data_IF_799018941529
#
_entry.id   IF_799018941529
#
_cell.length_a   1.000
_cell.length_b   1.000
_cell.length_c   1.000
_cell.angle_alpha   90.00
_cell.angle_beta   90.00
_cell.angle_gamma   90.00
#
_symmetry.space_group_name_H-M   'P 1'
#
loop_
_entity.id
_entity.type
_entity.pdbx_description
1 polymer ?
#
# COMPACT_ATOMS: atom_id res chain seq x y z
N UNK A 1 -16.13 5.60 5.02
CA UNK A 1 -17.23 5.93 5.80
C UNK A 1 -17.08 6.64 6.58
N UNK A 2 -17.44 8.38 7.09
CA UNK A 2 -17.09 9.12 8.02
C UNK A 2 -18.37 8.67 9.27
N UNK A 3 -17.79 9.08 10.44
CA UNK A 3 -18.66 8.66 11.74
C UNK A 3 -19.43 9.66 12.09
N UNK A 4 -20.20 9.75 12.58
CA UNK A 4 -21.38 10.64 12.89
C UNK A 4 -20.83 12.39 13.32
N UNK A 5 -21.56 13.25 13.17
CA UNK A 5 -20.66 14.22 13.61
C UNK A 5 -20.11 14.74 14.91
N UNK A 6 -18.77 15.11 14.96
CA UNK A 6 -18.26 15.58 15.85
C UNK A 6 -17.04 14.32 16.05
N UNK A 7 -16.80 12.84 15.74
CA UNK A 7 -15.73 11.93 15.46
C UNK A 7 -14.97 12.21 14.33
N UNK A 8 -13.52 12.60 14.49
CA UNK A 8 -12.99 12.77 13.36
C UNK A 8 -12.28 11.92 12.55
N UNK A 9 -13.36 10.51 12.55
CA UNK A 9 -12.14 9.04 12.02
C UNK A 9 -13.01 8.90 10.91
N UNK A 10 -12.93 8.37 9.88
CA UNK A 10 -13.32 7.52 8.45
C UNK A 10 -12.50 6.38 8.56
N UNK A 11 -13.67 5.50 8.27
CA UNK A 11 -13.26 4.30 8.06
C UNK A 11 -13.25 3.55 6.33
N UNK A 12 -12.59 3.10 6.09
CA UNK A 12 -12.94 2.65 4.36
C UNK A 12 -12.76 1.13 4.70
N UNK A 13 -12.49 0.27 3.52
CA UNK A 13 -13.35 -1.03 3.09
C UNK A 13 -13.13 -1.39 1.86
N UNK A 14 -12.46 -2.59 1.88
CA UNK A 14 -12.80 -3.00 -0.21
C UNK A 14 -12.52 -4.33 -0.21
N UNK A 15 -13.46 -5.38 -0.43
CA UNK A 15 -13.49 -6.64 -0.90
C UNK A 15 -13.30 -6.63 -2.02
N UNK A 16 -12.43 -7.41 -2.92
CA UNK A 16 -12.63 -8.04 -3.79
C UNK A 16 -12.85 -9.33 -4.12
N UNK A 17 -14.27 -9.92 -4.95
CA UNK A 17 -13.86 -11.33 -5.03
C UNK A 17 -13.64 -12.02 -6.07
N UNK A 18 -13.03 -13.37 -6.29
CA UNK A 18 -13.01 -13.64 -7.34
C UNK A 18 -14.11 -14.80 -7.58
N UNK A 19 -14.01 -15.27 -8.71
CA UNK A 19 -14.81 -16.52 -8.94
C UNK A 19 -14.29 -17.40 -8.91
N UNK A 20 -15.28 -19.24 -8.55
CA UNK A 20 -14.47 -20.00 -7.70
C UNK A 20 -14.33 -20.97 -8.86
N UNK A 21 -13.27 -21.63 -8.93
CA UNK A 21 -13.12 -22.75 -9.55
C UNK A 21 -13.94 -24.19 -9.63
N UNK A 22 -13.97 -24.60 -10.30
CA UNK A 22 -14.91 -25.43 -10.94
C UNK A 22 -16.71 -25.61 -11.19
N UNK A 23 -17.19 -24.26 -11.41
CA UNK A 23 -18.18 -23.91 -11.83
C UNK A 23 -19.20 -24.46 -10.80
N UNK A 24 -18.77 -23.73 -9.34
CA UNK A 24 -19.86 -23.20 -8.41
C UNK A 24 -20.66 -22.45 -8.29
N UNK A 25 -21.70 -21.91 -8.42
CA UNK A 25 -21.98 -20.30 -8.12
C UNK A 25 -21.56 -19.76 -7.06
N UNK A 26 -20.35 -18.77 -7.22
CA UNK A 26 -20.28 -17.99 -6.04
C UNK A 26 -18.77 -17.12 -5.97
N UNK A 27 -18.71 -16.83 -5.32
CA UNK A 27 -16.89 -16.28 -5.07
C UNK A 27 -16.30 -17.08 -4.29
N UNK A 28 -15.51 -17.80 -4.91
CA UNK A 28 -14.55 -18.55 -4.55
C UNK A 28 -13.17 -17.85 -3.83
N UNK A 29 -12.85 -16.72 -3.97
CA UNK A 29 -11.17 -16.38 -3.00
C UNK A 29 -11.85 -14.79 -3.29
N UNK A 30 -10.92 -13.90 -2.05
CA UNK A 30 -11.15 -12.63 -1.24
C UNK A 30 -9.72 -12.11 -1.39
N UNK A 31 -9.69 -10.96 -2.01
CA UNK A 31 -8.67 -9.82 -1.66
C UNK A 31 -9.25 -8.83 -0.63
N UNK A 32 -8.31 -7.91 0.23
CA UNK A 32 -9.26 -7.39 0.69
C UNK A 32 -7.73 -6.02 1.18
N UNK A 33 -8.77 -4.91 1.65
CA UNK A 33 -7.77 -3.90 1.94
C UNK A 33 -8.99 -3.07 3.35
N UNK A 34 -8.40 -2.55 4.22
CA UNK A 34 -8.96 -2.03 5.41
C UNK A 34 -8.19 -0.94 5.58
N UNK A 35 -8.63 0.03 6.21
CA UNK A 35 -8.19 1.56 6.16
C UNK A 35 -8.97 2.32 7.89
N UNK A 36 -8.08 3.18 8.59
CA UNK A 36 -8.23 4.24 9.41
C UNK A 36 -8.41 5.38 8.80
N UNK A 37 -8.54 6.53 9.05
CA UNK A 37 -8.45 8.20 8.54
C UNK A 37 -8.84 8.43 9.75
N UNK A 38 -7.45 9.20 10.77
CA UNK A 38 -8.09 10.57 11.80
C UNK A 38 -7.38 11.80 11.19
N UNK A 39 -8.80 13.06 11.61
CA UNK A 39 -7.93 14.25 11.08
C UNK A 39 -8.62 15.50 12.38
N UNK A 40 -7.17 16.27 12.95
CA UNK A 40 -7.41 17.37 13.97
C UNK A 40 -6.78 18.34 13.65
N UNK A 41 -6.41 18.71 15.31
CA UNK A 41 -5.79 19.85 15.20
C UNK A 41 -4.21 19.52 16.47
N UNK A 42 -3.44 19.29 16.50
CA UNK A 42 -2.34 19.56 17.47
C UNK A 42 -1.79 21.11 17.60
N UNK A 43 -2.26 21.83 18.42
CA UNK A 43 -1.90 22.75 18.82
C UNK A 43 -2.08 23.75 17.55
N UNK A 44 -0.96 24.52 17.34
CA UNK A 44 -1.65 25.25 15.78
C UNK A 44 -1.46 24.85 14.48
N UNK A 45 -1.28 23.14 14.41
CA UNK A 45 -1.01 22.47 13.01
C UNK A 45 -2.60 21.79 12.73
N UNK A 46 -3.33 21.61 11.42
CA UNK A 46 -4.27 20.89 11.61
C UNK A 46 -2.96 19.27 11.02
N UNK A 47 -3.70 18.19 11.39
CA UNK A 47 -2.96 16.87 10.77
C UNK A 47 -4.40 16.26 10.21
N UNK A 48 -4.11 15.54 9.45
CA UNK A 48 -4.84 13.89 8.78
C UNK A 48 -3.89 13.07 8.83
N UNK A 49 -3.95 11.92 9.62
CA UNK A 49 -3.27 10.80 9.35
C UNK A 49 -4.25 9.42 9.08
N UNK A 50 -3.67 8.46 8.87
CA UNK A 50 -4.30 7.24 8.18
C UNK A 50 -3.59 5.90 8.28
N UNK A 51 -3.82 5.01 8.56
CA UNK A 51 -3.09 3.48 8.54
C UNK A 51 -4.36 2.76 7.39
N UNK A 52 -4.03 2.43 6.63
CA UNK A 52 -4.29 0.78 5.73
C UNK A 52 -3.42 -0.20 5.74
N UNK A 53 -4.25 -1.33 5.76
CA UNK A 53 -3.62 -2.76 5.54
C UNK A 53 -4.05 -3.33 4.54
N UNK A 54 -3.50 -3.93 3.06
CA UNK A 54 -4.16 -4.27 2.00
C UNK A 54 -3.70 -5.65 2.45
N UNK A 55 -4.57 -6.59 1.72
CA UNK A 55 -3.85 -8.35 1.82
C UNK A 55 -4.24 -8.36 0.34
N UNK A 56 -3.44 -8.54 -0.51
CA UNK A 56 -3.74 -9.31 -2.00
C UNK A 56 -3.41 -10.74 -2.46
N UNK A 57 -3.16 -11.21 -1.03
CA UNK A 57 -3.19 -12.94 -1.13
C UNK A 57 -4.48 -13.41 -1.30
N UNK A 58 -4.84 -14.15 -1.99
CA UNK A 58 -6.49 -14.93 -2.25
C UNK A 58 -6.20 -15.74 -0.83
N UNK A 59 -7.51 -15.43 -0.61
CA UNK A 59 -8.43 -16.63 0.71
C UNK A 59 -9.72 -17.63 0.47
N UNK A 60 -9.57 -18.01 0.50
CA UNK A 60 -10.56 -19.09 0.53
C UNK A 60 -11.75 -18.59 1.36
N UNK A 61 -13.12 -19.30 1.26
CA UNK A 61 -13.88 -19.31 2.07
C UNK A 61 -14.80 -18.18 2.29
N UNK A 62 -15.98 -18.26 3.23
CA UNK A 62 -16.59 -17.15 3.09
C UNK A 62 -15.73 -15.97 3.89
N UNK A 63 -15.72 -14.76 2.54
CA UNK A 63 -15.59 -13.35 3.41
C UNK A 63 -14.02 -13.71 3.12
N UNK A 64 -13.16 -14.62 3.27
CA UNK A 64 -11.71 -14.79 3.14
C UNK A 64 -10.69 -14.99 4.04
N UNK A 65 -11.53 -15.68 5.25
CA UNK A 65 -11.39 -15.95 6.59
C UNK A 65 -10.10 -17.51 6.58
N UNK A 66 -10.71 -18.34 5.65
CA UNK A 66 -9.90 -19.38 5.54
C UNK A 66 -8.70 -19.32 4.92
N UNK A 67 -8.38 -19.86 4.30
CA UNK A 67 -6.90 -20.67 3.88
C UNK A 67 -6.32 -19.75 2.94
N UNK A 68 -5.02 -19.51 2.52
CA UNK A 68 -4.55 -18.57 1.72
C UNK A 68 -4.14 -19.36 0.60
N UNK A 69 -3.86 -18.52 -0.32
CA UNK A 69 -3.78 -19.34 -1.95
C UNK A 69 -2.89 -18.23 -2.71
N UNK A 70 -1.53 -18.98 -3.04
CA UNK A 70 -0.46 -18.29 -3.40
C UNK A 70 -1.06 -18.48 -5.44
N UNK A 71 -0.37 -17.25 -6.36
CA UNK A 71 -0.47 -16.71 -7.36
C UNK A 71 -1.96 -17.23 -7.92
N UNK A 72 -2.92 -16.77 -7.16
CA UNK A 72 -4.68 -16.61 -7.74
C UNK A 72 -4.71 -15.08 -8.10
N UNK A 73 -4.42 -13.79 -7.80
CA UNK A 73 -4.65 -12.44 -7.54
C UNK A 73 -4.26 -12.08 -9.18
N UNK A 74 -4.67 -11.61 -9.73
CA UNK A 74 -4.21 -11.01 -10.95
C UNK A 74 -4.23 -12.17 -12.21
N UNK A 75 -4.28 -13.41 -11.30
CA UNK A 75 -3.87 -14.48 -12.43
C UNK A 75 -5.65 -15.16 -13.29
N UNK A 76 -5.82 -15.72 -14.02
CA UNK A 76 -6.68 -16.19 -14.68
C UNK A 76 -6.10 -17.32 -15.42
N UNK A 77 -6.67 -18.74 -15.08
CA UNK A 77 -7.02 -19.88 -15.83
C UNK A 77 -6.65 -19.77 -17.33
N UNK A 78 -8.22 -19.37 -17.67
CA UNK A 78 -8.32 -18.58 -19.64
C UNK A 78 -7.97 -17.59 -20.13
N UNK A 79 -8.11 -16.70 -19.25
CA UNK A 79 -7.66 -15.42 -19.85
C UNK A 79 -5.70 -15.69 -18.97
N UNK A 80 -5.08 -16.09 -20.21
CA UNK A 80 -3.74 -15.95 -19.83
C UNK A 80 -2.95 -15.33 -19.51
N UNK A 81 -3.20 -14.05 -20.03
CA UNK A 81 -2.95 -12.31 -19.61
C UNK A 81 -3.08 -12.20 -17.90
N UNK A 82 -3.83 -12.84 -17.43
CA UNK A 82 -4.65 -12.50 -16.27
C UNK A 82 -5.04 -10.78 -16.54
N UNK A 83 -5.47 -10.40 -15.01
CA UNK A 83 -5.46 -8.69 -15.35
C UNK A 83 -4.34 -8.29 -15.22
N UNK A 84 -3.63 -8.33 -15.77
CA UNK A 84 -2.44 -7.19 -16.09
C UNK A 84 -2.29 -6.76 -17.28
N UNK A 85 -1.49 -5.40 -17.55
CA UNK A 85 -0.93 -4.57 -18.31
C UNK A 85 0.32 -4.31 -18.35
N UNK A 86 0.84 -4.37 -19.43
CA UNK A 86 2.25 -4.24 -19.43
C UNK A 86 3.21 -5.49 -18.39
N UNK A 87 3.01 -6.52 -17.77
CA UNK A 87 3.66 -7.16 -16.84
C UNK A 87 3.09 -6.32 -15.48
N UNK A 88 2.38 -5.95 -15.22
CA UNK A 88 1.95 -4.88 -13.88
C UNK A 88 0.39 -5.61 -13.69
N UNK A 89 -0.12 -6.31 -12.31
CA UNK A 89 -1.16 -6.06 -11.71
C UNK A 89 -2.18 -5.01 -11.81
N UNK A 90 -3.48 -5.01 -12.44
CA UNK A 90 -4.38 -3.84 -12.61
C UNK A 90 -4.97 -3.74 -11.50
N UNK A 91 -4.65 -3.36 -10.42
CA UNK A 91 -5.39 -3.67 -9.17
C UNK A 91 -4.47 -2.67 -8.13
N UNK A 92 -4.19 -3.18 -6.86
CA UNK A 92 -3.05 -2.61 -6.25
C UNK A 92 -1.37 -2.66 -5.85
N UNK A 93 -1.13 -1.68 -5.85
CA UNK A 93 0.58 -1.36 -6.60
C UNK A 93 1.19 -2.13 -6.20
N UNK A 94 1.09 -2.92 -5.22
CA UNK A 94 2.38 -4.23 -4.63
C UNK A 94 1.76 -5.44 -5.25
N UNK A 95 1.26 -5.88 -6.19
CA UNK A 95 0.77 -6.81 -7.30
C UNK A 95 0.03 -8.35 -5.90
N UNK A 96 -0.07 -8.88 -7.07
CA UNK A 96 -0.52 -10.52 -5.68
C UNK A 96 0.23 -10.74 -4.94
N UNK A 97 -0.09 -11.36 -4.02
CA UNK A 97 0.58 -12.05 -2.72
C UNK A 97 1.51 -11.53 -2.00
N UNK A 98 0.88 -10.33 -1.84
CA UNK A 98 1.27 -9.06 -0.75
C UNK A 98 0.86 -8.67 0.26
N UNK A 99 1.26 -8.52 1.19
CA UNK A 99 0.20 -7.92 2.81
C UNK A 99 1.24 -6.59 2.66
N UNK A 100 0.25 -5.50 2.82
CA UNK A 100 1.36 -3.80 2.58
C UNK A 100 0.92 -3.66 3.88
N UNK A 101 1.40 -2.79 4.46
CA UNK A 101 0.78 -2.09 5.77
C UNK A 101 1.39 -0.24 5.63
N UNK A 102 0.39 0.88 5.78
CA UNK A 102 0.91 1.71 5.26
C UNK A 102 0.34 2.54 6.30
N UNK A 103 1.41 3.43 7.09
CA UNK A 103 0.90 4.96 7.72
C UNK A 103 1.68 6.14 7.30
N UNK A 104 0.97 6.80 7.05
CA UNK A 104 1.00 8.40 6.77
C UNK A 104 0.18 9.03 7.55
N UNK A 105 0.79 10.86 7.66
CA UNK A 105 0.64 12.02 8.28
C UNK A 105 0.93 12.65 7.35
N UNK A 106 -0.25 13.85 7.30
CA UNK A 106 -0.15 15.43 6.53
C UNK A 106 -0.05 16.22 8.09
N UNK A 107 0.89 16.54 8.23
CA UNK A 107 0.73 18.08 9.25
C UNK A 107 1.12 19.53 8.55
N UNK A 108 -0.10 20.17 8.51
CA UNK A 108 -0.19 21.62 8.10
C UNK A 108 -0.62 22.72 8.70
N UNK A 109 0.64 23.64 8.97
CA UNK A 109 0.57 24.52 10.21
C UNK A 109 -0.18 25.83 9.32
N UNK A 110 -0.29 26.75 10.18
CA UNK A 110 -1.15 28.19 9.82
C UNK A 110 -0.65 28.90 8.77
N UNK A 111 0.75 28.90 8.86
CA UNK A 111 1.59 29.41 7.57
C UNK A 111 1.67 28.85 6.39
N UNK A 112 0.95 27.82 6.33
CA UNK A 112 0.74 27.33 5.01
C UNK A 112 2.37 26.37 4.54
N UNK A 113 2.97 25.90 6.11
CA UNK A 113 3.84 25.05 5.63
C UNK A 113 3.26 23.70 6.15
N UNK A 114 3.96 22.29 5.64
CA UNK A 114 3.09 21.35 5.54
C UNK A 114 4.72 20.13 5.59
N UNK A 115 4.09 19.36 6.48
CA UNK A 115 4.84 18.11 6.49
C UNK A 115 4.48 16.84 6.20
N UNK A 116 4.90 16.05 5.58
CA UNK A 116 4.63 14.51 5.50
C UNK A 116 5.53 13.72 6.20
N UNK A 117 5.10 12.74 6.50
CA UNK A 117 5.53 11.48 7.02
C UNK A 117 4.93 10.20 6.42
N UNK A 118 5.52 9.59 6.46
CA UNK A 118 5.23 7.79 5.02
C UNK A 118 5.61 6.48 6.16
N UNK A 119 5.43 5.75 6.47
CA UNK A 119 5.55 4.42 6.96
C UNK A 119 5.14 3.41 6.09
N UNK A 120 5.86 2.85 5.54
CA UNK A 120 5.43 1.75 4.72
C UNK A 120 6.07 0.20 5.22
N UNK A 121 5.54 -0.80 5.23
CA UNK A 121 6.29 -2.25 5.31
C UNK A 121 4.97 -3.15 4.24
N UNK A 122 6.24 -3.92 3.87
CA UNK A 122 5.34 -4.93 2.93
C UNK A 122 5.92 -6.51 2.47
N UNK A 123 5.05 -7.53 2.55
CA UNK A 123 5.67 -8.86 2.84
C UNK A 123 4.74 -9.13 1.45
N UNK A 124 5.75 -9.10 1.14
CA UNK A 124 5.74 -10.10 -0.72
C UNK A 124 6.12 -11.22 -0.94
N UNK A 125 5.44 -11.99 -1.84
CA UNK A 125 5.46 -13.62 -1.59
C UNK A 125 5.39 -14.28 -0.83
N UNK A 126 4.58 -14.06 0.25
CA UNK A 126 5.06 -14.62 1.65
C UNK A 126 4.97 -16.19 1.89
N UNK A 127 4.47 -16.89 1.11
CA UNK A 127 4.01 -18.34 1.06
C UNK A 127 5.22 -18.71 0.50
N UNK A 128 6.22 -18.28 -0.18
CA UNK A 128 7.54 -18.81 -0.69
C UNK A 128 7.02 -19.60 -1.98
N UNK A 129 6.03 -19.38 -2.85
CA UNK A 129 5.78 -19.69 -4.09
C UNK A 129 6.18 -18.95 -5.16
N UNK A 130 7.39 -19.48 -5.81
CA UNK A 130 8.37 -18.41 -6.87
C UNK A 130 6.66 -17.83 -7.76
N UNK A 131 6.69 -16.82 -7.78
CA UNK A 131 5.91 -16.09 -8.88
C UNK A 131 6.45 -15.18 -10.10
N UNK A 132 7.03 -16.14 -10.83
CA UNK A 132 8.06 -15.42 -12.26
C UNK A 132 6.89 -13.65 -12.74
N UNK A 133 5.32 -13.73 -12.66
CA UNK A 133 4.60 -12.65 -12.82
C UNK A 133 4.85 -11.22 -12.07
N UNK A 134 4.76 -11.76 -10.42
CA UNK A 134 5.09 -10.93 -9.75
C UNK A 134 5.90 -9.59 -10.55
N UNK A 135 5.30 -8.07 -10.11
CA UNK A 135 5.78 -7.28 -11.02
C UNK A 135 7.22 -6.50 -9.53
N UNK A 136 7.12 -6.63 -8.31
CA UNK A 136 7.98 -6.20 -7.76
C UNK A 136 9.13 -7.10 -7.15
N UNK A 137 8.85 -8.67 -7.25
CA UNK A 137 9.58 -9.96 -6.82
C UNK A 137 9.01 -11.19 -6.96
N UNK A 138 9.78 -12.05 -7.61
CA UNK A 138 9.43 -13.75 -7.97
C UNK A 138 9.86 -14.77 -6.65
N UNK A 139 10.27 -13.83 -5.69
CA UNK A 139 10.69 -14.62 -4.43
C UNK A 139 10.21 -13.83 -3.22
N UNK A 140 10.02 -14.16 -1.66
CA UNK A 140 9.85 -13.86 -1.03
C UNK A 140 10.76 -12.61 -0.92
N UNK A 141 10.40 -11.29 0.06
CA UNK A 141 10.46 -9.76 0.02
C UNK A 141 10.09 -9.40 0.86
N UNK A 142 10.51 -8.76 1.98
CA UNK A 142 10.06 -8.02 2.96
C UNK A 142 10.72 -6.65 2.58
N UNK A 143 9.93 -5.40 2.49
CA UNK A 143 10.43 -3.95 1.85
C UNK A 143 9.96 -2.88 3.18
N UNK A 144 10.72 -2.46 4.00
CA UNK A 144 10.22 -1.25 4.63
C UNK A 144 10.84 0.07 4.38
N UNK A 145 9.74 0.87 4.16
CA UNK A 145 10.14 2.61 3.56
C UNK A 145 9.95 3.17 4.87
N UNK A 146 10.72 4.34 4.75
CA UNK A 146 9.75 5.85 5.60
C UNK A 146 10.61 7.15 5.18
N UNK A 147 9.60 7.68 4.90
CA UNK A 147 10.04 9.00 4.18
C UNK A 147 9.20 10.56 5.05
N UNK A 148 10.38 11.30 5.23
CA UNK A 148 10.06 12.28 5.77
C UNK A 148 9.98 13.79 4.41
N UNK A 149 9.01 14.01 4.40
CA UNK A 149 9.09 15.79 3.71
C UNK A 149 8.41 16.82 4.25
N UNK A 150 9.02 17.73 3.78
CA UNK A 150 8.55 19.36 4.23
C UNK A 150 8.34 20.37 2.92
N UNK A 151 7.25 20.67 2.95
CA UNK A 151 6.82 21.87 1.93
C UNK A 151 6.48 23.20 2.14
N UNK A 152 7.14 24.07 1.65
CA UNK A 152 6.76 25.37 1.97
C UNK A 152 6.57 26.50 0.72
N UNK A 153 5.74 27.83 1.07
CA UNK A 153 5.65 28.47 0.06
C UNK A 153 6.31 29.62 0.37
N UNK A 154 7.46 30.01 -0.38
CA UNK A 154 7.75 31.40 -0.61
C UNK A 154 7.79 32.08 -1.55
N UNK A 155 7.85 33.67 -1.58
CA UNK A 155 7.81 34.73 -2.17
C UNK A 155 8.51 34.20 -3.92
N UNK A 156 9.33 33.38 -3.99
CA UNK A 156 10.10 32.78 -5.37
C UNK A 156 9.53 31.41 -5.99
N UNK A 157 8.35 30.77 -5.13
CA UNK A 157 7.62 29.45 -5.31
C UNK A 157 7.60 28.97 -4.61
N UNK A 158 7.10 27.50 -4.69
CA UNK A 158 7.10 26.39 -3.64
C UNK A 158 8.19 25.54 -3.42
N UNK A 159 9.18 25.34 -2.54
CA UNK A 159 9.84 24.12 -2.23
C UNK A 159 9.32 22.77 -1.48
N UNK A 160 9.26 21.93 -1.80
CA UNK A 160 9.24 20.47 -1.21
C UNK A 160 10.71 19.97 -1.18
N UNK A 161 11.08 19.56 -0.24
CA UNK A 161 12.34 19.01 0.61
C UNK A 161 12.03 17.42 0.87
N UNK A 162 12.57 16.22 0.72
CA UNK A 162 12.06 15.38 1.86
C UNK A 162 13.36 14.12 1.44
N UNK A 163 13.55 13.21 2.83
CA UNK A 163 14.42 12.23 2.81
C UNK A 163 13.60 10.73 2.70
N UNK A 164 14.07 10.03 1.56
CA UNK A 164 13.79 8.74 2.24
C UNK A 164 14.72 7.98 2.42
N UNK A 165 14.37 6.59 2.89
CA UNK A 165 15.40 5.10 3.41
C UNK A 165 14.14 3.98 3.13
N UNK A 166 14.62 3.32 2.02
CA UNK A 166 14.16 1.82 2.06
C UNK A 166 14.84 0.80 2.81
N UNK A 167 14.45 -0.21 2.88
CA UNK A 167 15.45 -2.02 3.16
C UNK A 167 14.32 -2.40 2.82
N UNK A 168 15.64 -3.46 2.34
CA UNK A 168 14.68 -5.23 1.72
C UNK A 168 15.28 -6.38 2.04
N UNK A 169 14.76 -7.10 2.19
CA UNK A 169 15.28 -8.18 3.14
C UNK A 169 15.23 -9.44 2.28
N UNK A 170 15.35 -9.95 2.02
CA UNK A 170 15.15 -11.16 0.75
C UNK A 170 16.07 -12.40 1.37
N UNK A 171 14.74 -12.83 2.07
CA UNK A 171 14.67 -14.55 3.20
C UNK A 171 15.44 -15.78 2.11
N UNK A 172 15.05 -15.82 0.33
CA UNK A 172 15.52 -16.90 -0.39
C UNK A 172 17.23 -16.66 0.01
N UNK A 173 17.83 -15.34 -0.33
CA UNK A 173 19.03 -14.87 -0.69
C UNK A 173 19.96 -14.58 0.56
N UNK A 174 19.30 -14.15 1.42
CA UNK A 174 19.70 -14.43 2.63
C UNK A 174 20.58 -12.97 2.50
N UNK A 175 20.28 -12.36 2.15
CA UNK A 175 20.50 -10.55 1.55
C UNK A 175 19.74 -9.35 2.18
N UNK A 176 20.42 -8.51 2.25
CA UNK A 176 19.68 -7.86 3.28
C UNK A 176 20.40 -6.26 2.37
N UNK A 177 19.46 -5.57 1.67
CA UNK A 177 19.87 -4.05 0.43
C UNK A 177 19.37 -3.05 1.56
N UNK A 178 19.61 -1.76 1.76
CA UNK A 178 19.46 -0.35 1.55
C UNK A 178 19.66 0.77 1.23
N UNK A 179 18.94 1.02 1.20
CA UNK A 179 19.18 2.83 0.15
C UNK A 179 18.02 3.89 1.00
N UNK A 180 19.23 5.15 0.99
CA UNK A 180 18.78 6.18 1.43
C UNK A 180 18.63 7.56 0.38
N UNK A 181 17.89 7.92 0.38
CA UNK A 181 17.89 9.06 -0.84
C UNK A 181 17.30 10.56 -0.34
N UNK A 182 17.68 11.38 -0.74
CA UNK A 182 16.94 12.81 -0.70
C UNK A 182 16.54 13.42 -1.63
N UNK A 183 15.69 14.47 -1.83
CA UNK A 183 15.22 14.98 -2.90
C UNK A 183 14.84 17.17 -2.66
N UNK A 184 14.82 17.57 -3.78
CA UNK A 184 14.56 18.68 -3.85
C UNK A 184 13.40 19.01 -5.10
N UNK A 185 12.30 19.61 -4.82
CA UNK A 185 12.11 19.75 -5.30
C UNK A 185 11.52 21.59 -5.36
N UNK A 186 11.44 22.56 -6.74
CA UNK A 186 11.14 24.28 -6.58
C UNK A 186 9.71 24.47 -7.87
N UNK A 187 8.82 24.68 -7.79
CA UNK A 187 8.22 24.86 -8.88
C UNK A 187 7.66 26.51 -8.00
N UNK A 188 7.55 27.29 -10.22
CA UNK A 188 7.10 28.24 -9.65
C UNK A 188 5.62 28.78 -9.56
N UNK A 189 5.17 29.83 -9.32
CA UNK A 189 3.64 29.82 -9.24
C UNK A 189 2.94 29.92 -10.38
#
# INVERSE_FOLDING_TARGET
WKLPKGIPVALHMQWIGEDGRGGGEGIGSWLRQLGIEHWGRLGNMSHRTHFEVADTMCREGGFGFSDEKPNCAYEHTTYRTGYRYSGRGIGHPTDGDTRAYSLGSTLVQSGGQMWGISLRHMEINRLGEANARHSLSSTPLDITDVQVSYETLTRYGRIHAGIAYSRSEDSVASSDSSDAGAFLRWSNH
#
